data_IF_865018178183
#
_entry.id   IF_865018178183
#
_cell.length_a   1.000
_cell.length_b   1.000
_cell.length_c   1.000
_cell.angle_alpha   90.00
_cell.angle_beta   90.00
_cell.angle_gamma   90.00
#
_symmetry.space_group_name_H-M   'P 1'
#
loop_
_entity.id
_entity.type
_entity.pdbx_description
1 polymer ?
#
# COMPACT_ATOMS: atom_id res chain seq x y z
N UNK A 1 1.31 -4.56 60.03
CA UNK A 1 1.05 -2.42 59.32
C UNK A 1 1.85 -3.24 58.48
N UNK A 2 0.50 -3.16 57.34
CA UNK A 2 0.74 -3.97 55.52
C UNK A 2 0.73 -2.33 54.83
N UNK A 3 1.61 -2.03 54.10
CA UNK A 3 2.05 -1.53 53.22
C UNK A 3 2.30 -1.62 51.80
N UNK A 4 1.25 -1.43 50.68
CA UNK A 4 0.93 -1.75 49.70
C UNK A 4 1.84 -1.48 48.34
N UNK A 5 2.59 -1.98 47.74
CA UNK A 5 3.75 -1.94 46.39
C UNK A 5 2.44 -1.37 45.81
N UNK A 6 1.92 0.04 45.34
CA UNK A 6 1.60 0.37 43.81
C UNK A 6 2.88 1.16 43.57
N UNK A 7 2.74 0.73 41.85
CA UNK A 7 4.22 1.99 41.16
C UNK A 7 4.68 0.83 40.38
N UNK A 8 4.00 -0.26 39.68
CA UNK A 8 4.86 -0.42 38.33
C UNK A 8 4.16 -0.89 36.90
N UNK A 9 2.39 -0.67 36.80
CA UNK A 9 1.25 -0.61 36.02
C UNK A 9 1.48 0.19 35.02
N UNK A 10 2.21 1.24 34.87
CA UNK A 10 1.63 2.83 34.39
C UNK A 10 2.63 2.26 32.48
N UNK A 11 3.68 1.65 32.49
CA UNK A 11 4.73 1.35 31.10
C UNK A 11 3.87 0.72 30.26
N UNK A 12 3.04 -0.05 30.34
CA UNK A 12 2.27 -1.20 29.78
C UNK A 12 1.15 -0.60 29.21
N UNK A 13 0.36 0.40 29.44
CA UNK A 13 -1.23 0.95 29.12
C UNK A 13 -0.82 1.77 27.92
N UNK A 14 0.55 2.56 27.85
CA UNK A 14 0.87 3.56 26.61
C UNK A 14 0.71 2.75 25.28
N UNK A 15 1.26 1.62 24.98
CA UNK A 15 0.69 1.07 23.81
C UNK A 15 -0.25 0.24 23.56
N UNK A 16 -0.97 0.07 24.90
CA UNK A 16 -2.65 -0.22 24.72
C UNK A 16 -3.35 0.61 24.19
N UNK A 17 -3.24 1.89 24.61
CA UNK A 17 -4.30 3.38 24.03
C UNK A 17 -3.97 3.14 22.67
N UNK A 18 -2.62 3.95 22.31
CA UNK A 18 -2.51 3.47 20.78
C UNK A 18 -2.77 2.73 19.78
N UNK A 19 -3.12 1.43 20.31
CA UNK A 19 -3.62 0.48 19.52
C UNK A 19 -4.92 0.24 19.47
N UNK A 20 -5.72 0.67 20.69
CA UNK A 20 -7.39 0.78 20.63
C UNK A 20 -7.93 1.97 20.06
N UNK A 21 -7.11 3.25 20.03
CA UNK A 21 -7.36 4.71 19.25
C UNK A 21 -6.89 4.41 17.50
N UNK A 22 -6.21 3.64 17.28
CA UNK A 22 -6.23 3.01 16.22
C UNK A 22 -6.98 1.76 15.32
N UNK A 23 -7.55 1.14 16.36
CA UNK A 23 -8.80 0.09 15.59
C UNK A 23 -10.19 0.65 15.59
N UNK A 24 -10.33 1.46 16.58
CA UNK A 24 -11.65 2.44 16.68
C UNK A 24 -11.50 3.51 15.41
N UNK A 25 -10.45 4.35 14.95
CA UNK A 25 -10.22 5.26 13.60
C UNK A 25 -10.05 3.86 12.52
N UNK A 26 -10.14 3.14 12.61
CA UNK A 26 -10.18 1.95 11.54
C UNK A 26 -11.29 1.22 11.31
N UNK A 27 -11.92 1.23 11.99
CA UNK A 27 -13.38 0.27 12.15
C UNK A 27 -14.76 1.69 11.61
N UNK A 28 -14.43 2.53 12.24
CA UNK A 28 -15.09 4.25 11.70
C UNK A 28 -14.72 4.64 10.16
N UNK A 29 -12.92 4.20 10.22
CA UNK A 29 -13.05 4.37 8.44
C UNK A 29 -13.69 3.25 7.31
N UNK A 30 -13.24 2.32 7.72
CA UNK A 30 -13.92 1.09 7.24
C UNK A 30 -15.49 1.27 6.87
N UNK A 31 -16.06 1.86 7.55
CA UNK A 31 -17.77 2.04 7.57
C UNK A 31 -17.72 3.80 7.02
N UNK A 32 -17.04 4.49 6.94
CA UNK A 32 -17.36 5.50 6.31
C UNK A 32 -16.75 5.98 4.83
N UNK A 33 -15.96 4.58 4.81
CA UNK A 33 -15.22 4.76 3.42
C UNK A 33 -16.07 4.00 2.13
N UNK A 34 -17.20 3.19 2.80
CA UNK A 34 -17.65 2.60 2.36
C UNK A 34 -18.93 3.39 1.68
N UNK A 35 -19.40 4.24 2.07
CA UNK A 35 -20.41 5.09 2.19
C UNK A 35 -19.79 6.18 1.00
N UNK A 36 -18.91 7.09 1.38
CA UNK A 36 -18.66 8.09 0.47
C UNK A 36 -18.29 7.60 -0.92
N UNK A 37 -17.84 6.69 -1.63
CA UNK A 37 -17.75 6.12 -2.80
C UNK A 37 -17.85 5.20 -3.58
N UNK A 38 -18.83 4.71 -3.56
CA UNK A 38 -19.04 3.51 -3.55
C UNK A 38 -20.02 4.09 -4.75
N UNK A 39 -20.56 5.15 -5.10
CA UNK A 39 -21.76 5.64 -6.95
C UNK A 39 -20.23 6.14 -7.60
N UNK A 40 -19.17 6.67 -7.13
CA UNK A 40 -18.47 6.63 -8.20
C UNK A 40 -16.87 6.05 -8.32
N UNK A 41 -16.91 4.81 -8.19
CA UNK A 41 -16.41 3.79 -8.70
C UNK A 41 -16.91 2.97 -10.09
N UNK A 42 -15.41 2.96 -10.99
CA UNK A 42 -15.92 2.42 -12.50
C UNK A 42 -16.78 1.34 -12.12
N UNK A 43 -17.34 1.04 -13.33
CA UNK A 43 -18.71 -0.18 -13.09
C UNK A 43 -17.61 -1.09 -13.91
N UNK A 44 -17.74 -2.52 -13.51
CA UNK A 44 -17.31 -3.85 -14.47
C UNK A 44 -17.30 -3.46 -15.69
N UNK A 45 -18.32 -2.83 -16.81
CA UNK A 45 -18.31 -2.83 -17.81
C UNK A 45 -17.30 -1.86 -18.60
N UNK A 46 -17.61 -0.84 -17.80
CA UNK A 46 -16.67 0.47 -17.98
C UNK A 46 -14.89 -0.35 -17.81
N UNK A 47 -14.99 -0.73 -16.97
CA UNK A 47 -13.43 -1.47 -16.49
C UNK A 47 -12.84 -2.15 -17.70
N UNK A 48 -14.25 -3.50 -18.59
CA UNK A 48 -14.12 -3.88 -19.47
C UNK A 48 -13.62 -3.21 -20.68
N UNK A 49 -13.94 -2.20 -20.73
CA UNK A 49 -13.22 -1.07 -22.03
C UNK A 49 -12.54 -0.34 -21.96
N UNK A 50 -12.05 -0.16 -21.18
CA UNK A 50 -11.20 1.33 -20.92
C UNK A 50 -9.76 0.11 -21.03
N UNK A 51 -8.68 1.04 -21.44
CA UNK A 51 -7.42 0.40 -21.60
C UNK A 51 -6.51 1.83 -21.93
N UNK A 52 -5.44 1.56 -20.82
CA UNK A 52 -4.27 2.29 -20.52
C UNK A 52 -3.14 2.35 -21.33
N UNK A 53 -2.42 3.22 -21.95
CA UNK A 53 -1.12 3.04 -22.44
C UNK A 53 -0.33 3.55 -21.36
N UNK A 54 0.47 2.72 -21.77
CA UNK A 54 1.95 3.42 -20.58
C UNK A 54 3.37 2.87 -21.72
N UNK A 55 4.28 3.65 -21.58
CA UNK A 55 5.68 3.07 -22.09
C UNK A 55 6.64 2.56 -20.91
N UNK A 56 6.94 0.98 -21.41
CA UNK A 56 7.26 0.57 -20.32
C UNK A 56 9.12 -0.05 -20.33
N UNK A 57 9.11 0.66 -21.50
CA UNK A 57 10.93 0.91 -21.83
C UNK A 57 11.01 2.10 -23.36
N UNK A 58 11.70 2.47 -23.56
CA UNK A 58 12.31 3.29 -24.35
C UNK A 58 11.37 2.74 -26.23
N UNK A 59 9.99 3.82 -25.97
CA UNK A 59 9.38 3.56 -27.35
C UNK A 59 8.83 2.22 -27.58
N UNK A 60 8.57 1.44 -26.08
CA UNK A 60 8.18 -0.02 -26.08
C UNK A 60 6.59 0.60 -25.43
N UNK A 61 5.52 0.97 -25.86
CA UNK A 61 4.05 0.77 -25.22
C UNK A 61 3.70 -0.43 -25.42
N UNK A 62 2.78 -0.58 -23.83
CA UNK A 62 1.73 -1.62 -23.55
C UNK A 62 0.51 -0.89 -23.66
N UNK A 63 -0.78 -1.40 -23.76
CA UNK A 63 -2.11 -0.88 -23.61
C UNK A 63 -2.26 -2.37 -22.16
N UNK A 64 -2.83 -1.81 -21.09
CA UNK A 64 -2.94 -2.36 -20.03
C UNK A 64 -4.70 -2.15 -19.64
N UNK A 65 -5.03 -3.77 -19.68
CA UNK A 65 -6.34 -3.47 -19.11
C UNK A 65 -6.38 -3.37 -17.05
N UNK A 66 -7.51 -2.53 -16.67
CA UNK A 66 -7.90 -2.55 -15.39
C UNK A 66 -8.02 -3.93 -14.84
N UNK A 67 -7.61 -3.53 -13.02
CA UNK A 67 -8.11 -4.45 -12.48
C UNK A 67 -9.41 -4.96 -12.01
N UNK A 68 -10.10 -5.89 -12.05
CA UNK A 68 -11.56 -6.00 -11.78
C UNK A 68 -12.13 -5.68 -10.30
N UNK A 69 -11.25 -6.50 -9.15
CA UNK A 69 -11.41 -5.90 -8.53
C UNK A 69 -10.13 -5.94 -7.28
N UNK A 70 -9.95 -5.37 -6.10
CA UNK A 70 -8.37 -5.48 -5.02
C UNK A 70 -9.15 -5.85 -4.22
N UNK A 71 -7.78 -7.00 -3.85
CA UNK A 71 -7.74 -7.98 -2.74
C UNK A 71 -7.32 -6.49 -1.21
N UNK A 72 -7.30 -5.56 -1.51
CA UNK A 72 -6.53 -4.79 -0.42
C UNK A 72 -7.59 -3.52 -0.70
N UNK A 73 -7.66 -2.69 0.34
CA UNK A 73 -8.21 -1.26 0.18
C UNK A 73 -8.05 -0.88 -0.85
N UNK A 74 -8.24 0.32 -1.09
CA UNK A 74 -7.97 1.11 -2.29
C UNK A 74 -6.54 2.52 -1.77
N UNK A 75 -7.08 2.77 -0.69
CA UNK A 75 -5.98 3.41 0.31
C UNK A 75 -4.62 3.11 0.43
N UNK A 76 -4.53 1.75 0.81
CA UNK A 76 -2.90 0.96 0.28
C UNK A 76 -1.87 1.77 -0.81
N UNK A 77 -3.04 1.72 -2.15
CA UNK A 77 -1.98 2.03 -3.18
C UNK A 77 -2.31 3.54 -3.76
N UNK A 78 -2.07 4.51 -2.60
CA UNK A 78 -2.06 6.00 -2.11
C UNK A 78 -0.42 6.12 -1.62
N UNK A 79 0.03 7.06 -2.76
CA UNK A 79 1.40 7.72 -1.95
C UNK A 79 1.54 8.31 -0.35
N UNK A 80 2.68 7.44 0.46
CA UNK A 80 2.60 8.33 1.83
C UNK A 80 2.29 9.47 1.57
N UNK A 81 1.62 9.93 3.00
CA UNK A 81 1.84 11.20 3.21
C UNK A 81 2.90 11.90 3.61
N UNK A 82 3.14 13.03 3.05
CA UNK A 82 4.52 14.28 3.17
C UNK A 82 5.47 13.73 2.09
N UNK A 83 6.83 13.82 2.57
CA UNK A 83 8.16 13.11 1.15
C UNK A 83 8.38 11.70 1.23
N UNK A 84 8.27 11.54 0.18
CA UNK A 84 8.82 9.59 0.02
C UNK A 84 9.47 9.40 -1.30
N UNK A 85 10.05 8.08 -1.08
CA UNK A 85 10.75 7.59 -2.34
C UNK A 85 10.18 6.24 -3.00
N UNK A 86 10.32 6.89 -4.08
CA UNK A 86 9.35 5.90 -4.86
C UNK A 86 10.94 4.38 -5.41
N UNK A 87 10.09 3.09 -5.57
CA UNK A 87 11.05 2.38 -6.03
C UNK A 87 11.93 2.36 -6.81
N UNK A 88 11.75 3.63 -7.91
CA UNK A 88 12.54 3.58 -8.94
C UNK A 88 13.77 4.32 -8.64
N UNK A 89 13.78 5.24 -7.57
CA UNK A 89 14.90 5.94 -7.53
C UNK A 89 15.70 5.59 -6.08
N UNK A 90 15.16 4.03 -5.42
CA UNK A 90 15.32 3.71 -4.17
C UNK A 90 17.14 3.13 -4.62
N UNK A 91 17.06 2.31 -5.01
CA UNK A 91 18.51 2.20 -5.69
C UNK A 91 19.50 3.02 -6.08
N UNK A 92 19.56 4.13 -6.65
CA UNK A 92 20.11 5.39 -6.82
C UNK A 92 20.66 6.23 -5.71
N UNK A 93 19.32 6.67 -4.90
CA UNK A 93 19.43 7.16 -2.85
C UNK A 93 20.40 6.63 -2.76
N UNK A 94 19.85 5.49 -2.63
CA UNK A 94 20.64 4.27 -1.08
C UNK A 94 21.56 3.37 -2.09
N UNK A 95 21.88 2.78 -2.77
CA UNK A 95 22.62 2.09 -3.26
C UNK A 95 21.46 0.72 -4.12
N UNK A 96 21.97 0.08 -4.99
CA UNK A 96 21.64 -0.97 -5.74
C UNK A 96 21.22 -2.29 -4.46
N UNK A 97 22.39 -2.42 -3.48
CA UNK A 97 22.04 -3.54 -2.17
C UNK A 97 21.35 -2.85 -1.23
N UNK A 98 21.28 -1.49 -0.97
CA UNK A 98 20.99 -1.04 0.07
C UNK A 98 19.41 -1.69 0.77
N UNK A 99 18.84 -2.25 0.02
CA UNK A 99 17.75 -3.31 0.65
C UNK A 99 17.68 -4.74 0.17
N UNK A 100 18.64 -5.15 -0.13
CA UNK A 100 18.75 -6.16 0.28
C UNK A 100 18.96 -7.31 1.62
N UNK A 101 17.43 -7.48 1.96
CA UNK A 101 17.44 -7.92 3.33
C UNK A 101 18.29 -9.36 3.32
N UNK A 102 18.42 -10.57 2.30
CA UNK A 102 18.97 -11.66 2.43
C UNK A 102 19.81 -11.67 0.91
N UNK A 103 21.14 -12.52 1.82
CA UNK A 103 22.32 -12.59 1.05
C UNK A 103 22.71 -14.25 1.25
N UNK A 104 22.81 -14.95 -0.14
CA UNK A 104 22.84 -16.17 0.46
C UNK A 104 22.34 -17.42 1.54
N UNK A 105 20.65 -16.33 1.28
CA UNK A 105 19.95 -17.13 2.77
C UNK A 105 19.68 -16.43 3.89
N UNK A 106 20.56 -16.11 4.13
CA UNK A 106 20.73 -15.45 5.69
C UNK A 106 20.24 -13.83 5.67
N UNK A 107 20.05 -13.25 6.73
CA UNK A 107 19.05 -11.85 6.99
C UNK A 107 20.53 -11.11 7.11
N UNK A 108 20.80 -10.24 6.25
CA UNK A 108 22.07 -9.53 6.12
C UNK A 108 21.63 -8.23 6.92
N UNK A 109 20.51 -7.76 6.72
CA UNK A 109 19.99 -6.19 6.82
C UNK A 109 19.26 -5.96 8.05
N UNK A 110 19.12 -5.22 8.66
CA UNK A 110 18.15 -4.88 9.63
C UNK A 110 17.02 -4.24 8.38
N UNK A 111 15.43 -5.27 8.62
CA UNK A 111 14.45 -4.25 8.14
C UNK A 111 13.86 -2.68 8.04
N UNK A 112 14.54 -2.86 9.63
CA UNK A 112 13.62 -1.51 10.29
C UNK A 112 14.65 -0.10 9.78
N UNK A 113 16.06 0.11 9.66
CA UNK A 113 16.88 0.93 9.60
C UNK A 113 17.82 0.57 8.11
N UNK A 114 17.76 -0.55 7.52
CA UNK A 114 18.25 -0.95 6.00
C UNK A 114 19.56 -0.84 6.26
N UNK A 115 20.59 -1.10 7.27
CA UNK A 115 21.72 -1.17 7.98
C UNK A 115 21.77 -2.58 8.19
N UNK A 116 23.37 -3.20 8.00
CA UNK A 116 23.72 -4.47 8.20
C UNK A 116 23.17 -4.90 9.68
N UNK A 117 22.97 -6.07 9.58
CA UNK A 117 21.86 -7.16 10.66
C UNK A 117 22.49 -6.83 11.89
N UNK A 118 22.24 -5.58 12.87
CA UNK A 118 22.98 -5.55 14.15
C UNK A 118 22.13 -5.98 15.30
N UNK A 119 20.69 -6.83 15.59
CA UNK A 119 19.90 -7.33 16.55
C UNK A 119 19.58 -8.64 15.76
N UNK A 120 19.44 -8.95 16.62
CA UNK A 120 18.44 -10.80 16.56
C UNK A 120 17.05 -10.32 15.84
N UNK A 121 16.28 -9.48 16.26
CA UNK A 121 14.90 -9.08 15.90
C UNK A 121 14.70 -7.69 15.29
N UNK A 122 14.83 -7.59 14.28
CA UNK A 122 14.72 -6.28 13.87
C UNK A 122 13.52 -5.26 14.61
N UNK A 123 12.49 -5.71 15.54
CA UNK A 123 11.72 -5.26 16.85
C UNK A 123 12.70 -4.72 17.63
N UNK A 124 13.48 -5.31 17.67
CA UNK A 124 14.40 -4.01 18.68
C UNK A 124 15.57 -3.47 18.12
N UNK A 125 15.17 -3.13 16.90
CA UNK A 125 16.14 -1.65 16.16
C UNK A 125 15.86 -0.56 16.70
N UNK A 126 17.03 0.10 17.60
CA UNK A 126 17.06 1.50 17.46
C UNK A 126 17.57 2.80 17.10
N UNK A 127 18.62 1.74 15.75
CA UNK A 127 18.90 3.02 15.03
C UNK A 127 18.27 3.59 14.04
N UNK A 128 18.54 4.95 14.04
CA UNK A 128 17.46 5.46 13.07
C UNK A 128 17.68 5.38 11.54
N UNK A 129 16.65 5.44 11.08
CA UNK A 129 16.47 4.72 9.53
C UNK A 129 17.05 5.40 8.66
N UNK A 130 17.63 4.25 8.08
CA UNK A 130 18.33 5.18 6.55
C UNK A 130 17.62 6.04 5.46
N UNK A 131 15.95 5.51 5.69
CA UNK A 131 15.45 6.32 4.33
C UNK A 131 15.34 7.66 4.84
N UNK A 132 14.18 7.77 6.14
CA UNK A 132 13.32 9.30 6.43
C UNK A 132 14.66 9.84 7.78
N UNK A 133 15.41 9.19 8.21
CA UNK A 133 16.53 9.52 8.95
C UNK A 133 15.39 9.63 10.41
N UNK A 134 14.12 9.30 10.68
CA UNK A 134 13.15 9.30 12.24
C UNK A 134 13.45 7.62 12.64
N UNK A 135 13.25 8.16 13.78
CA UNK A 135 13.13 6.94 15.17
C UNK A 135 11.90 6.17 15.42
N UNK A 136 10.67 7.11 14.83
CA UNK A 136 9.83 6.85 15.03
C UNK A 136 8.52 6.10 14.47
N UNK A 137 9.62 4.86 14.15
CA UNK A 137 9.08 3.36 12.94
C UNK A 137 9.95 2.41 13.66
N UNK A 138 10.44 2.28 15.14
CA UNK A 138 11.48 1.25 15.58
C UNK A 138 10.63 -0.24 15.40
N UNK A 139 11.53 -0.99 14.57
CA UNK A 139 11.18 -2.44 14.25
C UNK A 139 10.31 -2.32 13.10
N UNK A 140 9.42 -0.85 12.73
CA UNK A 140 8.73 -1.17 11.63
C UNK A 140 9.20 -0.98 10.25
N UNK A 141 8.82 -1.26 8.95
CA UNK A 141 9.27 -0.84 8.06
C UNK A 141 9.30 0.41 7.61
N UNK A 142 10.09 1.43 6.98
CA UNK A 142 9.95 2.89 6.78
C UNK A 142 8.83 3.76 5.80
N UNK A 143 7.81 4.19 6.70
CA UNK A 143 6.32 4.76 5.83
C UNK A 143 6.64 5.44 4.96
N UNK A 144 8.18 5.84 4.52
CA UNK A 144 8.27 7.05 3.51
C UNK A 144 8.77 5.71 2.13
N UNK A 145 9.11 4.64 2.03
CA UNK A 145 9.14 4.02 0.97
C UNK A 145 7.84 3.23 0.55
N UNK A 146 7.60 3.95 -1.19
CA UNK A 146 6.67 3.49 -1.98
C UNK A 146 6.55 2.71 -3.00
N UNK A 147 6.39 1.67 -2.70
CA UNK A 147 7.18 0.03 -4.25
C UNK A 147 6.32 -0.71 -4.02
N UNK A 148 6.33 -1.56 -5.23
CA UNK A 148 5.17 -2.61 -5.59
C UNK A 148 5.66 -3.52 -4.71
N UNK A 149 4.74 -4.74 -4.74
CA UNK A 149 4.99 -5.84 -4.11
C UNK A 149 5.78 -6.79 -4.50
N UNK A 150 5.91 -6.85 -5.70
CA UNK A 150 7.19 -7.41 -6.25
C UNK A 150 8.33 -7.03 -5.99
N UNK A 151 8.50 -5.38 -5.87
CA UNK A 151 10.07 -5.02 -5.08
C UNK A 151 10.50 -5.53 -4.14
N UNK A 152 9.49 -5.96 -2.91
CA UNK A 152 9.60 -6.30 -1.85
C UNK A 152 9.81 -7.58 -1.89
N UNK A 153 9.19 -8.51 -2.17
CA UNK A 153 9.00 -10.11 -2.72
C UNK A 153 10.32 -10.14 -3.13
N UNK A 154 11.01 -9.36 -4.35
CA UNK A 154 12.38 -9.87 -5.10
C UNK A 154 13.38 -9.78 -3.61
N UNK A 155 13.11 -8.69 -2.71
CA UNK A 155 14.02 -8.74 -1.46
C UNK A 155 13.62 -9.66 0.03
N UNK A 156 12.84 -10.40 -0.34
CA UNK A 156 12.74 -11.11 0.76
C UNK A 156 11.63 -11.02 1.95
N UNK A 157 10.82 -9.93 1.46
CA UNK A 157 10.02 -9.33 2.36
C UNK A 157 8.49 -8.89 1.88
N UNK A 158 7.58 -9.65 2.54
CA UNK A 158 5.86 -9.61 2.37
C UNK A 158 5.60 -8.46 2.87
N UNK A 159 4.94 -7.17 2.45
CA UNK A 159 4.44 -5.76 2.52
C UNK A 159 3.20 -6.12 3.81
N UNK A 160 3.10 -5.60 4.68
CA UNK A 160 1.70 -5.32 5.54
C UNK A 160 0.80 -4.56 5.22
N UNK A 161 -0.75 -5.15 5.31
CA UNK A 161 -1.70 -4.24 5.16
C UNK A 161 -1.52 -2.51 5.34
N UNK A 162 -0.73 -2.52 6.30
CA UNK A 162 -0.81 -1.14 6.96
C UNK A 162 0.74 -0.30 5.71
N UNK A 163 1.19 -1.07 4.82
CA UNK A 163 2.60 -0.50 3.97
C UNK A 163 1.32 0.12 2.90
N UNK A 164 2.00 1.72 2.55
CA UNK A 164 1.83 1.95 1.29
C UNK A 164 2.59 1.21 0.34
N UNK A 165 1.46 1.05 -0.75
CA UNK A 165 2.21 0.09 -1.81
C UNK A 165 2.23 1.16 -2.95
N UNK A 166 3.26 0.86 -4.20
CA UNK A 166 2.85 1.39 -5.69
C UNK A 166 1.76 0.66 -6.23
N UNK A 167 0.88 0.72 -6.95
CA UNK A 167 0.17 0.02 -7.41
C UNK A 167 0.52 -1.15 -8.47
N UNK A 168 0.61 -2.03 -9.11
CA UNK A 168 1.13 -2.47 -10.30
C UNK A 168 0.21 -1.92 -11.20
N UNK A 169 0.56 -2.01 -12.25
CA UNK A 169 -0.10 -1.31 -13.31
C UNK A 169 -1.71 -1.61 -13.73
N UNK A 170 -2.04 -3.10 -13.50
CA UNK A 170 -3.61 -3.25 -13.48
C UNK A 170 -4.57 -2.52 -12.60
N UNK A 171 -4.08 -2.29 -11.46
CA UNK A 171 -4.22 -1.46 -10.15
C UNK A 171 -4.20 0.11 -11.04
N UNK A 172 -3.15 0.57 -11.16
CA UNK A 172 -3.21 2.00 -11.69
C UNK A 172 -3.75 2.52 -12.46
N UNK A 173 -3.97 1.19 -13.40
CA UNK A 173 -5.23 1.91 -14.98
C UNK A 173 -6.80 1.66 -14.32
N UNK A 174 -7.11 1.07 -13.45
CA UNK A 174 -8.13 0.99 -12.29
C UNK A 174 -8.59 2.06 -11.50
N UNK A 175 -7.43 2.80 -10.81
CA UNK A 175 -7.50 3.73 -10.17
C UNK A 175 -7.40 5.18 -10.88
N UNK A 176 -6.51 5.06 -11.94
CA UNK A 176 -7.07 6.49 -13.15
C UNK A 176 -8.47 6.12 -13.91
N UNK A 177 -8.64 5.11 -14.18
CA UNK A 177 -10.39 5.17 -14.82
C UNK A 177 -11.22 5.18 -13.14
N UNK A 178 -11.01 5.30 -12.27
CA UNK A 178 -11.79 5.91 -10.99
C UNK A 178 -11.45 7.46 -10.80
N UNK A 179 -10.86 8.38 -11.28
CA UNK A 179 -10.31 9.77 -10.90
C UNK A 179 -9.37 9.79 -10.46
N UNK A 180 -9.00 8.21 -9.01
CA UNK A 180 -8.42 8.22 -7.84
C UNK A 180 -6.92 8.92 -7.92
N UNK A 181 -6.06 8.66 -9.42
CA UNK A 181 -4.97 8.81 -9.85
C UNK A 181 -5.07 9.48 -10.80
N UNK A 182 -3.94 10.67 -11.34
CA UNK A 182 -3.61 11.31 -12.61
C UNK A 182 -3.30 10.13 -13.63
N UNK A 183 -3.25 10.16 -14.99
CA UNK A 183 -2.82 9.18 -15.58
C UNK A 183 -1.59 9.39 -16.02
N UNK A 184 -0.69 8.40 -16.17
CA UNK A 184 1.00 8.25 -16.16
C UNK A 184 1.07 7.62 -17.82
N UNK A 185 2.28 8.17 -18.84
CA UNK A 185 2.71 7.96 -19.73
C UNK A 185 3.61 6.59 -19.47
N UNK A 186 4.66 7.25 -18.90
CA UNK A 186 6.07 6.32 -18.19
C UNK A 186 5.85 5.30 -17.09
N UNK A 187 6.25 4.61 -17.29
CA UNK A 187 6.08 3.36 -16.14
C UNK A 187 7.05 3.89 -14.91
N UNK A 188 8.11 4.72 -15.20
CA UNK A 188 9.13 5.39 -14.44
C UNK A 188 8.25 6.72 -13.76
N UNK A 189 6.86 7.23 -14.12
CA UNK A 189 6.76 8.60 -13.96
C UNK A 189 6.04 8.37 -12.32
N UNK A 190 6.45 9.09 -11.11
CA UNK A 190 5.93 9.29 -10.24
C UNK A 190 4.59 9.30 -10.22
N UNK A 191 3.69 8.72 -9.67
CA UNK A 191 2.22 8.98 -9.14
C UNK A 191 1.95 10.13 -9.11
N UNK A 192 0.68 10.54 -9.55
CA UNK A 192 0.02 11.85 -9.04
C UNK A 192 -0.91 11.10 -8.77
N UNK A 193 -2.09 11.60 -7.17
CA UNK A 193 -2.94 11.29 -6.47
C UNK A 193 -3.79 13.15 -7.15
N UNK A 194 -5.01 12.51 -7.48
CA UNK A 194 -6.20 13.27 -7.82
C UNK A 194 -6.86 14.19 -6.65
N UNK A 195 -6.47 15.34 -6.18
CA UNK A 195 -6.25 16.05 -4.82
C UNK A 195 -8.14 16.58 -4.67
N UNK A 196 -8.85 16.16 -5.40
CA UNK A 196 -10.14 16.36 -5.73
C UNK A 196 -11.32 15.34 -5.56
N UNK A 197 -11.00 14.16 -5.71
CA UNK A 197 -11.17 12.90 -5.24
C UNK A 197 -11.50 12.84 -3.84
N UNK A 198 -12.81 12.26 -3.35
CA UNK A 198 -13.49 11.98 -1.83
C UNK A 198 -12.26 11.17 -1.16
N UNK A 199 -11.91 10.46 -1.95
CA UNK A 199 -11.09 9.53 -0.83
C UNK A 199 -10.21 9.66 -0.81
N UNK A 200 -9.44 10.80 -2.53
CA UNK A 200 -8.04 10.97 -1.74
C UNK A 200 -8.30 12.53 -0.53
N UNK A 201 -9.28 13.16 -0.47
CA UNK A 201 -9.68 14.00 0.44
C UNK A 201 -9.62 13.49 1.84
N UNK A 202 -10.20 12.92 2.10
CA UNK A 202 -10.15 11.63 3.72
C UNK A 202 -8.93 11.44 3.80
N UNK A 203 -8.21 10.44 3.23
CA UNK A 203 -7.10 9.92 3.22
C UNK A 203 -5.69 10.76 3.68
N UNK A 204 -5.86 12.17 3.46
CA UNK A 204 -5.14 13.37 3.39
C UNK A 204 -5.62 13.98 4.13
N UNK A 205 -6.64 13.82 5.08
CA UNK A 205 -7.26 14.86 6.14
C UNK A 205 -6.48 14.81 7.13
N UNK A 206 -6.06 16.61 7.31
CA UNK A 206 -5.20 16.98 8.67
C UNK A 206 -3.26 16.28 8.44
N UNK A 207 -3.85 15.66 7.12
CA UNK A 207 -2.20 15.66 7.23
C UNK A 207 -1.28 15.94 5.92
N UNK A 208 -0.05 15.99 5.89
CA UNK A 208 0.94 16.60 4.87
C UNK A 208 0.68 15.68 3.63
N UNK A 209 -0.16 16.51 2.42
CA UNK A 209 0.16 15.91 0.69
C UNK A 209 1.44 15.26 0.52
N UNK A 210 1.13 14.20 -0.45
CA UNK A 210 2.19 13.33 -0.87
C UNK A 210 3.40 14.52 -1.60
N UNK A 211 4.37 14.23 -1.01
CA UNK A 211 5.84 15.10 -2.17
C UNK A 211 6.49 14.22 -2.17
N UNK A 212 6.50 13.87 -3.68
CA UNK A 212 7.80 13.03 -4.22
C UNK A 212 9.31 13.53 -4.27
N UNK A 213 10.33 12.89 -4.00
CA UNK A 213 11.62 12.95 -3.89
C UNK A 213 12.11 13.23 -5.13
N UNK A 214 12.81 14.07 -6.06
CA UNK A 214 13.61 13.55 -7.03
C UNK A 214 14.59 12.95 -7.19
N UNK A 215 14.56 12.20 -8.45
CA UNK A 215 16.01 11.21 -8.78
C UNK A 215 16.18 10.96 -9.81
N UNK A 216 17.18 10.88 -10.05
CA UNK A 216 17.90 10.35 -11.72
C UNK A 216 17.18 8.88 -11.72
N UNK A 217 15.52 8.84 -12.48
CA UNK A 217 14.79 7.41 -13.32
C UNK A 217 15.73 6.57 -13.96
N UNK A 218 16.23 5.69 -13.45
CA UNK A 218 16.33 4.46 -14.03
C UNK A 218 15.29 3.24 -14.69
N UNK A 219 15.31 3.40 -16.21
CA UNK A 219 14.38 2.34 -16.61
C UNK A 219 14.48 0.82 -16.17
N UNK A 220 13.65 0.02 -15.01
CA UNK A 220 13.58 -1.06 -15.02
C UNK A 220 14.49 -2.18 -16.43
N UNK A 221 15.37 -3.07 -15.69
CA UNK A 221 15.78 -3.93 -16.89
C UNK A 221 14.53 -4.91 -16.90
N UNK A 222 13.96 -4.97 -17.96
CA UNK A 222 12.79 -5.62 -18.22
C UNK A 222 13.85 -7.00 -18.73
N UNK A 223 13.95 -7.87 -17.95
CA UNK A 223 14.60 -8.96 -18.15
C UNK A 223 13.26 -9.59 -18.54
N UNK A 224 12.89 -9.49 -19.62
CA UNK A 224 11.44 -10.86 -20.19
C UNK A 224 12.53 -11.80 -20.79
N UNK A 225 11.98 -12.95 -20.01
CA UNK A 225 13.01 -13.85 -20.46
C UNK A 225 12.96 -14.12 -21.76
N UNK A 226 14.35 -14.12 -22.39
CA UNK A 226 14.79 -14.53 -23.64
C UNK A 226 14.91 -16.53 -23.09
N UNK A 227 13.51 -16.39 -22.68
CA UNK A 227 13.20 -17.86 -23.14
C UNK A 227 13.71 -18.53 -24.64
N UNK A 228 15.01 -18.47 -25.07
CA UNK A 228 15.36 -19.39 -26.48
C UNK A 228 14.50 -20.45 -26.65
N UNK A 229 13.62 -19.74 -27.56
CA UNK A 229 13.39 -20.88 -29.17
C UNK A 229 14.39 -21.33 -29.28
N UNK A 230 15.75 -22.24 -28.52
CA UNK A 230 16.23 -23.20 -29.01
C UNK A 230 15.65 -24.16 -30.15
N UNK A 231 14.94 -23.61 -30.66
CA UNK A 231 15.40 -24.47 -31.77
C UNK A 231 16.57 -24.68 -32.36
N UNK A 232 17.48 -25.92 -32.82
CA UNK A 232 18.51 -26.03 -33.41
C UNK A 232 18.23 -25.36 -35.05
N UNK A 233 19.04 -23.92 -34.82
CA UNK A 233 19.63 -23.25 -35.85
C UNK A 233 20.62 -23.35 -36.22
N UNK A 234 21.49 -23.72 -36.49
CA UNK A 234 23.07 -23.95 -37.30
C UNK A 234 23.66 -22.40 -36.94
N UNK A 235 24.84 -22.49 -36.57
CA UNK A 235 26.05 -21.56 -36.32
C UNK A 235 25.86 -21.10 -37.88
N UNK A 236 25.27 -19.45 -37.73
CA UNK A 236 26.26 -18.55 -38.16
C UNK A 236 26.67 -17.72 -37.27
N UNK A 237 28.25 -17.22 -37.20
CA UNK A 237 28.76 -15.87 -36.93
C UNK A 237 27.51 -14.75 -36.87
N UNK A 238 27.91 -14.24 -35.51
CA UNK A 238 27.26 -13.03 -35.18
C UNK A 238 27.97 -12.28 -34.21
N UNK A 239 28.87 -11.78 -34.99
CA UNK A 239 29.90 -10.39 -34.70
C UNK A 239 29.21 -9.29 -33.92
N UNK A 240 30.32 -8.84 -32.79
CA UNK A 240 29.99 -7.98 -32.21
C UNK A 240 28.92 -6.88 -32.22
N UNK A 241 27.97 -6.57 -31.56
CA UNK A 241 27.23 -5.66 -30.85
C UNK A 241 27.11 -4.64 -29.80
N UNK A 242 27.53 -3.68 -30.16
CA UNK A 242 28.18 -2.72 -29.02
C UNK A 242 26.67 -2.50 -27.72
N UNK A 243 27.04 -2.66 -26.64
CA UNK A 243 26.12 -2.08 -25.65
C UNK A 243 25.24 -0.73 -25.71
N UNK A 244 23.93 -1.10 -25.88
CA UNK A 244 23.10 -0.12 -25.83
C UNK A 244 23.17 0.35 -24.35
N UNK A 245 23.87 1.37 -24.62
CA UNK A 245 23.71 2.91 -23.19
C UNK A 245 22.44 2.90 -22.54
N UNK A 246 22.27 3.05 -21.57
CA UNK A 246 20.61 3.28 -21.46
C UNK A 246 20.61 4.97 -21.55
N UNK A 247 19.15 5.12 -22.02
CA UNK A 247 19.16 6.33 -21.97
C UNK A 247 18.48 7.02 -20.59
N UNK A 248 18.92 8.18 -19.98
CA UNK A 248 18.35 8.48 -18.84
C UNK A 248 17.88 9.73 -18.48
N UNK A 249 16.45 9.74 -18.00
CA UNK A 249 15.43 10.70 -18.14
C UNK A 249 15.40 11.11 -16.83
N UNK A 250 16.02 12.70 -16.45
CA UNK A 250 15.44 13.32 -15.05
C UNK A 250 14.12 14.07 -15.03
N UNK A 251 13.14 13.87 -14.22
CA UNK A 251 12.26 14.73 -14.11
C UNK A 251 12.49 16.15 -13.10
N UNK A 252 11.88 16.86 -13.79
CA UNK A 252 11.85 18.06 -12.88
C UNK A 252 10.47 17.91 -11.12
N UNK A 253 11.15 17.96 -9.88
CA UNK A 253 9.92 18.09 -9.83
C UNK A 253 9.21 19.39 -10.11
N UNK A 254 7.65 19.69 -9.97
CA UNK A 254 7.51 21.23 -9.79
C UNK A 254 7.47 22.04 -8.39
N UNK A 255 7.74 22.94 -8.77
CA UNK A 255 8.26 24.04 -8.21
C UNK A 255 7.74 24.11 -6.23
N UNK A 256 8.19 23.60 -5.56
CA UNK A 256 7.56 23.45 -4.27
C UNK A 256 8.27 24.86 -3.78
N UNK A 257 6.63 25.70 -2.81
CA UNK A 257 6.62 26.77 -2.41
C UNK A 257 7.47 26.99 -1.36
N UNK A 258 8.46 27.62 -0.80
CA UNK A 258 9.74 27.53 0.41
C UNK A 258 8.83 28.11 1.39
N UNK A 259 8.31 26.94 1.66
CA UNK A 259 7.34 26.74 2.92
C UNK A 259 7.89 26.46 4.36
N UNK A 260 9.52 25.88 4.10
CA UNK A 260 10.93 25.69 5.05
C UNK A 260 11.00 26.58 5.82
N UNK A 261 11.31 27.75 4.33
CA UNK A 261 11.54 29.60 4.60
C UNK A 261 10.52 30.00 5.66
N UNK A 262 9.18 29.76 5.26
CA UNK A 262 7.92 30.14 6.21
C UNK A 262 7.97 30.31 7.61
N UNK A 263 7.90 28.46 8.19
CA UNK A 263 8.05 27.95 9.11
C UNK A 263 9.26 28.61 9.96
N UNK A 264 10.62 28.91 9.38
CA UNK A 264 11.07 29.25 10.11
C UNK A 264 11.26 31.11 10.74
N UNK A 265 10.86 31.68 9.65
CA UNK A 265 10.20 33.15 9.55
C UNK A 265 8.83 33.00 11.05
N UNK A 266 8.14 32.67 11.06
CA UNK A 266 6.84 32.26 12.36
C UNK A 266 8.27 31.50 13.39
N UNK A 267 9.10 31.17 13.43
CA UNK A 267 9.64 30.56 14.65
C UNK A 267 10.63 32.21 15.30
N UNK A 268 11.04 32.62 14.27
CA UNK A 268 11.84 33.69 14.66
C UNK A 268 11.09 35.31 15.28
N UNK A 269 9.54 35.10 14.70
CA UNK A 269 8.98 36.32 15.00
C UNK A 269 8.50 36.17 16.49
N UNK A 270 8.68 34.54 16.98
CA UNK A 270 7.73 34.22 18.65
C UNK A 270 9.25 34.46 19.29
N UNK A 271 10.18 34.63 19.26
CA UNK A 271 11.20 34.86 19.98
C UNK A 271 11.16 36.16 20.73
N UNK A 272 10.68 37.41 20.09
CA UNK A 272 10.86 38.94 20.51
C UNK A 272 9.78 39.21 21.70
N UNK A 273 9.03 38.90 22.12
CA UNK A 273 8.01 38.92 22.85
C UNK A 273 8.38 38.71 24.56
N UNK A 274 8.84 39.11 25.10
CA UNK A 274 9.21 38.95 26.87
C UNK A 274 8.63 39.98 27.72
N UNK A 275 6.84 39.46 28.31
CA UNK A 275 6.64 40.36 29.29
C UNK A 275 5.67 39.42 29.06
N UNK A 276 6.09 38.29 30.44
CA UNK A 276 5.58 38.06 31.81
C UNK A 276 5.87 37.22 32.52
N UNK A 277 5.34 37.23 34.33
CA UNK A 277 6.37 37.17 35.08
C UNK A 277 6.55 35.80 35.31
N UNK A 278 7.69 35.98 36.34
CA UNK A 278 8.34 34.76 37.33
C UNK A 278 7.53 34.67 38.19
N UNK A 279 6.71 33.20 38.41
CA UNK A 279 6.91 32.64 40.17
C UNK A 279 8.17 31.75 40.37
N UNK A 280 8.66 32.54 41.49
CA UNK A 280 9.36 31.74 42.31
C UNK A 280 9.24 30.68 42.85
N UNK A 281 9.95 29.25 42.36
CA UNK A 281 10.03 27.93 43.04
C UNK A 281 11.05 27.77 43.55
N UNK A 282 10.83 27.79 45.25
CA UNK A 282 11.72 27.51 45.54
C UNK A 282 12.65 25.64 45.56
N UNK A 283 13.71 25.13 45.11
CA UNK A 283 14.34 24.06 45.32
C UNK A 283 14.38 23.71 46.66
N UNK A 284 14.00 22.20 46.76
CA UNK A 284 14.88 21.86 48.27
C UNK A 284 15.96 20.97 48.15
N UNK A 285 17.02 20.99 48.52
CA UNK A 285 18.20 20.78 48.68
C UNK A 285 18.43 19.07 49.06
N UNK A 286 18.71 18.53 48.36
CA UNK A 286 19.10 16.79 48.62
C UNK A 286 20.70 16.56 48.68
N UNK A 287 20.95 16.63 49.69
CA UNK A 287 22.18 15.86 50.26
C UNK A 287 22.69 15.18 49.44
N UNK A 288 23.97 14.63 49.00
CA UNK A 288 24.80 13.30 48.81
C UNK A 288 25.11 12.28 49.95
N UNK A 289 24.55 11.22 50.10
CA UNK A 289 24.69 10.23 50.51
C UNK A 289 25.76 9.23 49.61
N UNK A 290 26.58 9.04 49.68
CA UNK A 290 27.54 7.70 49.93
C UNK A 290 27.16 6.83 49.42
N UNK A 291 27.03 5.77 48.29
CA UNK A 291 27.25 4.17 47.78
C UNK A 291 27.98 3.45 48.30
N UNK A 292 28.47 2.59 48.70
CA UNK A 292 29.01 1.62 49.28
C UNK A 292 29.16 0.48 48.11
N UNK A 293 30.37 0.26 47.47
CA UNK A 293 30.07 -0.88 46.85
C UNK A 293 29.55 -2.54 46.93
N UNK A 294 29.27 -3.42 46.27
CA UNK A 294 28.62 -4.76 46.55
C UNK A 294 29.54 -5.76 46.26
N UNK A 295 30.16 -6.64 47.58
CA UNK A 295 30.83 -7.63 47.23
C UNK A 295 29.85 -9.00 47.94
N UNK A 296 29.80 -10.31 46.88
CA UNK A 296 29.54 -11.48 47.82
C UNK A 296 28.29 -12.16 46.85
N UNK A 297 28.29 -13.28 46.00
CA UNK A 297 28.02 -14.21 46.07
C UNK A 297 26.57 -14.76 47.40
N UNK A 298 25.58 -14.78 46.16
CA UNK A 298 24.85 -16.24 46.97
C UNK A 298 24.15 -16.51 45.97
N UNK A 299 24.54 -17.66 45.46
CA UNK A 299 23.75 -18.67 44.91
C UNK A 299 22.51 -19.07 46.10
N UNK A 300 20.94 -19.72 45.32
CA UNK A 300 20.14 -20.53 45.74
C UNK A 300 19.29 -19.89 45.95
N UNK A 301 17.78 -19.18 45.39
CA UNK A 301 16.91 -20.50 45.48
C UNK A 301 16.22 -20.43 43.71
N UNK A 302 16.33 -21.31 43.13
CA UNK A 302 15.70 -22.04 41.57
C UNK A 302 14.18 -22.02 42.57
N UNK A 303 13.45 -21.53 42.27
CA UNK A 303 12.23 -21.77 42.74
C UNK A 303 11.58 -21.93 41.11
N UNK A 304 11.31 -23.90 41.38
CA UNK A 304 10.77 -24.56 40.41
C UNK A 304 8.96 -24.14 40.51
N UNK A 305 8.57 -23.48 39.36
CA UNK A 305 7.42 -22.85 39.23
C UNK A 305 7.19 -24.44 38.43
N UNK A 306 6.36 -24.88 39.27
CA UNK A 306 5.60 -26.36 38.44
C UNK A 306 5.02 -26.89 37.21
N UNK A 307 5.44 -27.61 36.76
CA UNK A 307 5.51 -28.26 35.52
C UNK A 307 3.69 -28.40 34.53
N UNK A 308 2.92 -28.84 35.96
CA UNK A 308 1.51 -29.21 35.75
C UNK A 308 0.53 -27.91 35.06
N UNK A 309 0.91 -26.89 35.23
CA UNK A 309 -0.34 -26.13 35.50
C UNK A 309 -0.12 -25.57 34.19
N UNK A 310 1.09 -26.06 33.46
CA UNK A 310 1.42 -25.54 31.57
C UNK A 310 0.48 -26.68 30.68
N UNK A 311 1.16 -27.82 30.99
CA UNK A 311 -0.43 -28.87 30.53
C UNK A 311 -1.61 -29.16 30.48
N UNK A 312 -2.12 -28.41 31.77
CA UNK A 312 -3.33 -28.35 31.95
C UNK A 312 -4.13 -26.96 31.23
N UNK A 313 -2.91 -26.03 30.78
CA UNK A 313 -3.95 -24.42 29.94
C UNK A 313 -3.80 -25.36 28.49
N UNK A 314 -2.22 -25.72 28.22
CA UNK A 314 -2.47 -26.03 27.06
C UNK A 314 -3.66 -27.47 26.25
N UNK A 315 -4.20 -28.07 27.04
CA UNK A 315 -4.98 -29.22 27.16
C UNK A 315 -6.35 -28.42 26.50
N UNK A 316 -6.74 -27.19 27.68
CA UNK A 316 -7.99 -26.34 27.44
C UNK A 316 -7.52 -25.99 25.86
N UNK A 317 -6.53 -25.37 25.84
CA UNK A 317 -6.60 -24.37 24.37
C UNK A 317 -6.27 -25.69 23.19
N UNK A 318 -6.57 -26.32 23.37
CA UNK A 318 -5.75 -27.74 21.80
C UNK A 318 -7.69 -27.76 22.44
N UNK A 319 -8.28 -27.97 23.41
CA UNK A 319 -10.06 -28.34 23.11
C UNK A 319 -10.67 -26.92 22.43
N UNK A 320 -10.59 -25.97 22.94
CA UNK A 320 -11.27 -24.76 22.85
C UNK A 320 -10.89 -24.64 20.84
N UNK A 321 -9.60 -25.29 20.61
CA UNK A 321 -9.17 -24.78 19.13
C UNK A 321 -9.82 -25.89 18.35
N UNK A 322 -9.44 -27.11 18.89
CA UNK A 322 -10.91 -27.87 18.02
C UNK A 322 -11.98 -28.00 18.14
N UNK A 323 -12.90 -26.97 19.29
CA UNK A 323 -14.28 -26.57 18.79
C UNK A 323 -14.55 -25.49 17.86
N UNK A 324 -13.72 -24.54 17.59
CA UNK A 324 -13.32 -24.09 16.36
C UNK A 324 -12.91 -24.22 14.79
N UNK A 325 -12.22 -25.28 14.89
CA UNK A 325 -12.16 -26.00 13.81
C UNK A 325 -13.49 -26.87 13.28
N UNK A 326 -14.55 -27.48 14.19
CA UNK A 326 -15.38 -28.01 14.20
C UNK A 326 -16.43 -27.04 13.69
N UNK A 327 -16.40 -25.82 14.36
CA UNK A 327 -17.78 -24.90 13.65
C UNK A 327 -16.99 -24.12 12.17
N UNK A 328 -16.05 -23.96 12.36
CA UNK A 328 -15.26 -23.81 10.50
C UNK A 328 -15.43 -24.48 9.87
N UNK A 329 -15.66 -25.82 10.46
CA UNK A 329 -15.92 -27.01 8.96
C UNK A 329 -17.34 -26.87 8.58
N UNK A 330 -18.39 -26.95 9.65
CA UNK A 330 -19.55 -26.53 9.58
C UNK A 330 -19.93 -25.69 8.41
N UNK A 331 -19.57 -24.63 8.62
CA UNK A 331 -19.30 -23.42 8.16
C UNK A 331 -18.77 -23.77 6.41
N UNK A 332 -18.45 -23.95 6.08
CA UNK A 332 -17.48 -24.41 4.63
C UNK A 332 -18.39 -25.62 4.22
N UNK A 333 -19.07 -26.34 4.80
CA UNK A 333 -20.18 -27.36 4.49
C UNK A 333 -21.86 -26.56 4.05
N UNK A 334 -21.66 -25.81 5.06
CA UNK A 334 -23.09 -24.48 5.02
C UNK A 334 -22.82 -23.77 3.51
N UNK A 335 -21.84 -23.30 3.65
CA UNK A 335 -20.97 -22.76 2.38
C UNK A 335 -21.08 -23.32 0.71
N UNK A 336 -20.73 -24.56 0.87
CA UNK A 336 -20.69 -25.39 -0.58
C UNK A 336 -22.05 -26.05 -0.54
N UNK A 337 -22.72 -25.99 0.37
CA UNK A 337 -24.46 -26.57 -0.28
C UNK A 337 -24.82 -25.19 -0.94
N UNK A 338 -24.62 -23.62 -0.31
CA UNK A 338 -25.19 -22.96 -0.82
C UNK A 338 -24.71 -22.46 -2.27
N UNK A 339 -23.29 -22.86 -2.67
CA UNK A 339 -23.07 -22.80 -3.51
C UNK A 339 -23.49 -24.07 -4.72
N UNK A 340 -23.81 -24.85 -4.67
CA UNK A 340 -24.26 -25.88 -4.97
C UNK A 340 -25.99 -25.50 -5.45
N UNK A 341 -26.75 -24.63 -4.41
CA UNK A 341 -28.02 -24.47 -4.76
C UNK A 341 -27.95 -23.28 -5.87
N UNK A 342 -26.84 -22.32 -5.97
CA UNK A 342 -26.89 -21.59 -6.80
C UNK A 342 -26.47 -21.81 -8.14
N UNK A 343 -25.55 -22.99 -8.23
CA UNK A 343 -25.41 -23.89 -9.23
C UNK A 343 -26.35 -23.93 -10.36
N UNK A 344 -27.35 -25.05 -9.55
CA UNK A 344 -29.19 -25.07 -10.19
C UNK A 344 -29.32 -24.04 -10.51
N UNK A 345 -29.70 -22.97 -9.59
CA UNK A 345 -30.51 -21.70 -10.43
C UNK A 345 -29.45 -21.26 -11.61
N UNK A 346 -28.50 -21.16 -11.68
CA UNK A 346 -27.89 -20.56 -12.70
C UNK A 346 -27.96 -21.37 -13.78
N UNK A 347 -27.95 -22.55 -13.83
CA UNK A 347 -28.11 -23.66 -14.91
C UNK A 347 -29.66 -23.88 -15.30
N UNK A 348 -30.69 -23.85 -14.53
CA UNK A 348 -31.91 -23.32 -14.38
C UNK A 348 -32.32 -22.08 -15.69
N UNK A 349 -31.68 -20.86 -15.31
CA UNK A 349 -31.73 -19.57 -16.01
C UNK A 349 -31.38 -19.45 -17.20
N UNK A 350 -29.86 -20.42 -17.35
CA UNK A 350 -29.13 -20.60 -18.55
C UNK A 350 -30.02 -21.55 -19.51
N UNK A 351 -30.80 -22.11 -19.43
CA UNK A 351 -31.88 -23.01 -20.16
C UNK A 351 -33.28 -22.37 -20.55
N UNK A 352 -33.54 -21.42 -19.58
CA UNK A 352 -34.76 -20.31 -19.77
C UNK A 352 -34.52 -19.52 -21.03
N UNK A 353 -32.65 -18.73 -21.13
CA UNK A 353 -32.39 -18.10 -21.88
C UNK A 353 -32.25 -18.81 -23.22
N UNK A 354 -31.66 -20.30 -23.28
CA UNK A 354 -31.75 -20.78 -24.51
C UNK A 354 -32.75 -21.21 -25.12
N UNK A 355 -33.96 -21.53 -24.27
CA UNK A 355 -35.48 -21.62 -24.72
C UNK A 355 -35.64 -20.39 -25.35
N UNK A 356 -36.00 -18.99 -24.64
CA UNK A 356 -36.31 -17.83 -25.33
C UNK A 356 -35.36 -17.90 -26.60
N UNK A 357 -34.07 -17.64 -26.63
CA UNK A 357 -33.15 -17.67 -27.99
C UNK A 357 -33.88 -18.36 -29.21
N UNK A 358 -34.30 -19.50 -28.71
CA UNK A 358 -34.65 -20.52 -29.91
C UNK A 358 -36.12 -19.44 -30.65
N UNK A 359 -37.13 -19.47 -29.77
CA UNK A 359 -38.22 -18.67 -29.91
C UNK A 359 -38.13 -17.74 -30.71
N UNK A 360 -37.43 -16.53 -30.24
CA UNK A 360 -37.12 -15.20 -31.01
C UNK A 360 -36.58 -15.83 -32.32
N UNK A 361 -35.67 -16.89 -32.59
CA UNK A 361 -35.16 -17.26 -34.03
C UNK A 361 -36.57 -17.49 -35.22
N UNK A 362 -37.20 -18.55 -34.65
CA UNK A 362 -38.71 -18.58 -35.07
C UNK A 362 -39.79 -17.51 -35.64
N UNK A 363 -39.53 -16.46 -34.61
CA UNK A 363 -40.98 -15.00 -35.19
C UNK A 363 -39.87 -14.65 -36.47
N UNK A 364 -39.91 -15.32 -37.33
CA UNK A 364 -40.18 -14.77 -39.06
C UNK A 364 -40.04 -13.10 -39.22
N UNK A 365 -39.14 -12.45 -39.13
CA UNK A 365 -39.02 -10.39 -39.23
C UNK A 365 -40.54 -10.49 -40.10
N UNK A 366 -41.29 -10.36 -40.32
CA UNK A 366 -42.13 -9.30 -40.60
C UNK A 366 -41.76 -8.36 -41.15
N UNK A 367 -40.78 -8.11 -42.17
CA UNK A 367 -40.52 -6.84 -43.04
C UNK A 367 -41.48 -5.40 -42.88
N UNK A 368 -41.93 -4.60 -41.97
CA UNK A 368 -42.52 -3.75 -41.84
C UNK A 368 -41.86 -3.15 -43.05
N UNK A 369 -42.04 -2.83 -44.10
CA UNK A 369 -42.00 -1.70 -45.10
C UNK A 369 -42.08 -0.40 -44.85
N UNK A 370 -41.92 0.19 -44.28
CA UNK A 370 -41.75 1.73 -44.08
C UNK A 370 -42.28 2.49 -45.23
N UNK A 371 -43.51 2.90 -45.66
CA UNK A 371 -43.86 3.52 -46.91
C UNK A 371 -43.04 4.39 -46.38
N UNK A 372 -42.00 4.87 -47.60
CA UNK A 372 -41.43 6.18 -47.60
C UNK A 372 -42.34 7.23 -48.08
N UNK A 373 -42.24 8.48 -47.39
CA UNK A 373 -43.11 9.37 -47.45
C UNK A 373 -42.40 10.65 -48.31
N UNK A 374 -43.02 10.76 -49.74
CA UNK A 374 -42.38 11.63 -50.67
C UNK A 374 -42.87 12.78 -49.96
N UNK A 375 -42.38 13.37 -48.94
CA UNK A 375 -42.91 15.04 -48.57
C UNK A 375 -41.65 15.75 -48.11
N UNK A 376 -40.46 15.96 -48.29
CA UNK A 376 -39.39 16.52 -48.21
C UNK A 376 -38.19 17.15 -48.78
N UNK A 377 -38.81 17.96 -50.16
CA UNK A 377 -37.88 18.85 -50.53
C UNK A 377 -38.99 20.48 -50.12
N UNK A 378 -37.97 20.86 -50.25
CA UNK A 378 -37.89 22.63 -49.91
C UNK A 378 -38.19 23.66 -48.70
N UNK A 379 -37.01 23.06 -47.68
CA UNK A 379 -36.71 24.50 -47.01
C UNK A 379 -35.06 24.86 -47.17
N UNK A 380 -34.94 25.27 -48.11
CA UNK A 380 -33.71 26.25 -48.55
C UNK A 380 -33.70 27.75 -48.45
N UNK A 381 -33.92 28.11 -47.27
CA UNK A 381 -34.14 29.49 -47.02
C UNK A 381 -32.84 30.46 -48.07
N UNK A 382 -33.06 30.97 -48.44
CA UNK A 382 -31.74 32.08 -49.35
C UNK A 382 -32.21 33.35 -48.29
N UNK A 383 -30.77 33.24 -47.35
CA UNK A 383 -30.52 34.38 -46.62
C UNK A 383 -29.63 35.64 -47.42
N UNK A 384 -30.07 36.47 -48.03
CA UNK A 384 -29.29 37.60 -48.51
C UNK A 384 -29.19 38.72 -47.90
N UNK A 385 -27.71 39.22 -48.20
CA UNK A 385 -27.22 40.71 -47.37
C UNK A 385 -28.18 41.31 -47.08
N UNK A 386 -27.73 41.86 -45.66
CA UNK A 386 -26.80 43.36 -45.49
C UNK A 386 -25.70 43.33 -44.49
#
# INVERSE_FOLDING_TARGET
MTTTSYLSAEYSNCTAIHSVAWCIKSIAYATIANSVCADELPTSGELKLFRMRIESGPNRFTYITPLDNFSNPLEIFLPPPGPYFDEFILDEYFGEHAFDLHTNGKVTQCLACWRPKHVDSHKQCREQCRVCKMEDHKGGICPRIYARAAWWDKRGYTPTRNTCLRPNFKALTYLVKAGILHSISQVVQPIRVNQNHPLVKEFYRGGPQPQYTPGKVTWPILTYGRRQQEGPRQQREQEHRPAVVGISTTYPAPPVPNTIGRLVEIAAERIQDPTEPRHDVTEPDHDAAELPAPKGSAAQEIRTTTPHQSREYLSLKVEEQGREIERLKKQLEDAQAAVADAQATIAEKDAQILELRGATNTTVRKRVRFAVWPDAQDWRGSGQRR
#
